data_IF_264453900364
#
_entry.id   IF_264453900364
#
_cell.length_a   1.000
_cell.length_b   1.000
_cell.length_c   1.000
_cell.angle_alpha   90.00
_cell.angle_beta   90.00
_cell.angle_gamma   90.00
#
_symmetry.space_group_name_H-M   'P 1'
#
loop_
_entity.id
_entity.type
_entity.pdbx_description
1 polymer ?
#
# COMPACT_ATOMS: atom_id res chain seq x y z
N UNK A 1 13.15 46.21 52.50
CA UNK A 1 12.22 45.72 51.47
C UNK A 1 12.59 45.16 50.28
N UNK A 2 13.48 46.22 50.06
CA UNK A 2 14.01 45.85 48.17
C UNK A 2 15.35 44.60 48.76
N UNK A 3 16.47 44.97 49.74
CA UNK A 3 17.25 43.85 50.06
C UNK A 3 16.84 42.52 50.29
N UNK A 4 15.48 42.16 50.59
CA UNK A 4 14.32 40.92 50.75
C UNK A 4 14.46 40.53 49.47
N UNK A 5 13.74 41.11 48.68
CA UNK A 5 13.06 40.80 47.51
C UNK A 5 13.98 40.36 46.62
N UNK A 6 15.52 40.70 46.75
CA UNK A 6 16.55 40.58 45.78
C UNK A 6 17.03 39.06 46.03
N UNK A 7 16.96 38.62 47.58
CA UNK A 7 17.45 37.43 47.87
C UNK A 7 16.04 36.29 47.84
N UNK A 8 15.08 36.86 47.91
CA UNK A 8 13.74 36.16 47.04
C UNK A 8 14.08 35.60 45.71
N UNK A 9 14.45 36.66 44.97
CA UNK A 9 14.76 36.39 43.55
C UNK A 9 15.79 35.46 43.10
N UNK A 10 17.14 35.52 43.64
CA UNK A 10 17.85 34.76 43.53
C UNK A 10 17.38 33.30 44.39
N UNK A 11 16.76 32.72 45.17
CA UNK A 11 16.04 31.79 45.72
C UNK A 11 14.96 31.22 44.13
N UNK A 12 14.38 32.06 43.97
CA UNK A 12 13.53 31.61 42.80
C UNK A 12 14.54 30.61 41.27
N UNK A 13 15.67 31.68 41.18
CA UNK A 13 16.73 30.98 40.12
C UNK A 13 17.27 29.77 40.31
N UNK A 14 17.21 29.35 41.34
CA UNK A 14 18.22 28.34 42.03
C UNK A 14 16.82 27.18 41.93
N UNK A 15 15.41 26.95 41.77
CA UNK A 15 14.86 25.98 41.97
C UNK A 15 14.47 25.78 40.43
N UNK A 16 15.31 26.10 39.38
CA UNK A 16 15.22 26.14 38.05
C UNK A 16 16.09 25.17 37.71
N UNK A 17 16.65 23.92 38.55
CA UNK A 17 17.16 22.87 38.07
C UNK A 17 16.71 22.32 36.67
N UNK A 18 16.76 22.58 35.25
CA UNK A 18 16.76 22.04 34.00
C UNK A 18 16.69 20.21 34.74
N UNK A 19 16.10 19.60 34.68
CA UNK A 19 16.11 18.10 34.80
C UNK A 19 16.98 17.68 33.64
N UNK A 20 18.34 17.18 33.91
CA UNK A 20 18.99 16.40 32.74
C UNK A 20 18.25 15.33 32.26
N UNK A 21 18.18 15.54 30.79
CA UNK A 21 17.66 15.16 29.70
C UNK A 21 17.83 13.49 29.97
N UNK A 22 18.03 12.91 30.12
CA UNK A 22 17.93 11.79 30.09
C UNK A 22 19.16 11.28 28.75
N UNK A 23 20.49 10.40 28.94
CA UNK A 23 21.58 10.26 28.32
C UNK A 23 20.48 8.86 27.54
N UNK A 24 20.11 8.74 26.20
CA UNK A 24 19.88 7.34 25.72
C UNK A 24 21.16 6.90 25.05
N UNK A 25 21.84 7.27 24.59
CA UNK A 25 22.82 6.87 23.53
C UNK A 25 23.42 5.65 24.42
N UNK A 26 23.94 5.39 25.64
CA UNK A 26 24.56 4.61 26.54
C UNK A 26 23.68 3.36 26.89
N UNK A 27 24.21 2.14 26.81
CA UNK A 27 23.34 0.93 26.46
C UNK A 27 22.75 0.50 28.15
N UNK A 28 22.33 1.32 28.92
CA UNK A 28 21.42 1.02 30.22
C UNK A 28 20.24 0.36 30.12
N UNK A 29 19.41 0.29 31.56
CA UNK A 29 18.21 0.49 31.44
C UNK A 29 17.73 1.66 32.09
N UNK A 30 16.56 1.79 30.76
CA UNK A 30 15.71 3.28 31.09
C UNK A 30 14.56 2.74 31.69
N UNK A 31 13.93 4.12 31.59
CA UNK A 31 12.31 3.87 32.53
C UNK A 31 11.68 4.67 30.94
N UNK A 32 10.40 4.16 30.84
CA UNK A 32 9.50 4.00 29.70
C UNK A 32 9.30 5.83 29.32
N UNK A 33 8.96 6.50 30.67
CA UNK A 33 8.85 7.67 30.74
C UNK A 33 10.02 8.72 30.24
N UNK A 34 10.85 8.11 30.49
CA UNK A 34 12.12 9.01 30.18
C UNK A 34 12.94 8.87 28.86
N UNK A 35 12.36 7.68 28.46
CA UNK A 35 12.40 7.36 27.33
C UNK A 35 11.32 8.12 26.09
N UNK A 36 10.52 8.26 26.44
CA UNK A 36 9.05 9.01 25.71
C UNK A 36 9.59 10.65 25.85
N UNK A 37 9.91 10.94 27.35
CA UNK A 37 10.39 12.58 27.10
C UNK A 37 11.53 13.17 26.46
N UNK A 38 12.54 12.16 26.39
CA UNK A 38 13.44 12.52 25.22
C UNK A 38 13.02 12.66 23.91
N UNK A 39 11.93 12.78 23.37
CA UNK A 39 11.86 13.15 22.28
C UNK A 39 10.72 14.46 22.58
N UNK A 40 11.50 15.63 21.71
CA UNK A 40 10.63 16.95 21.62
C UNK A 40 9.52 17.16 21.39
N UNK A 41 8.71 18.14 21.53
CA UNK A 41 7.54 18.21 21.77
C UNK A 41 7.35 18.83 19.85
N UNK A 42 5.96 18.66 19.00
CA UNK A 42 6.14 18.54 18.18
C UNK A 42 4.37 19.57 17.61
N UNK A 43 4.70 21.07 17.09
CA UNK A 43 3.78 21.63 16.80
C UNK A 43 3.16 20.67 15.21
N UNK A 44 1.86 20.74 15.95
CA UNK A 44 0.73 19.62 14.69
C UNK A 44 0.68 20.91 13.57
N UNK A 45 0.26 20.68 11.84
CA UNK A 45 0.72 19.53 11.73
C UNK A 45 2.45 19.16 11.48
N UNK A 46 2.85 18.24 11.33
CA UNK A 46 4.17 17.86 11.65
C UNK A 46 4.24 17.39 9.80
N UNK A 47 5.09 17.61 9.40
CA UNK A 47 5.57 17.07 7.99
C UNK A 47 6.81 16.79 7.53
N UNK A 48 7.53 15.70 7.04
CA UNK A 48 8.69 15.15 6.99
C UNK A 48 8.53 14.71 5.28
N UNK A 49 9.43 14.92 4.68
CA UNK A 49 9.66 14.72 3.26
C UNK A 49 11.18 14.17 2.81
N UNK A 50 11.47 13.12 2.40
CA UNK A 50 12.13 12.05 1.86
C UNK A 50 14.00 12.94 1.64
N UNK A 51 13.87 14.05 1.03
CA UNK A 51 15.38 15.12 1.27
C UNK A 51 15.29 15.28 2.37
N UNK A 52 14.46 15.81 3.58
CA UNK A 52 14.44 16.28 4.94
C UNK A 52 15.12 14.65 5.58
N UNK A 53 14.88 13.61 5.35
CA UNK A 53 15.91 13.07 6.05
C UNK A 53 17.14 12.49 5.56
N UNK A 54 17.62 13.29 4.56
CA UNK A 54 19.14 13.33 4.48
C UNK A 54 19.64 14.63 5.32
N UNK A 55 18.90 15.52 5.81
CA UNK A 55 19.89 16.62 6.94
C UNK A 55 20.10 15.85 7.74
N UNK A 56 21.63 16.35 8.25
CA UNK A 56 22.24 15.62 9.60
C UNK A 56 21.61 16.06 10.66
N UNK A 57 21.36 15.62 11.82
CA UNK A 57 21.03 15.46 12.94
C UNK A 57 22.18 15.95 13.91
N UNK A 58 21.31 16.35 14.98
CA UNK A 58 22.00 16.23 16.19
C UNK A 58 22.96 15.05 16.45
N UNK A 59 23.68 14.82 17.23
CA UNK A 59 24.40 13.78 17.79
C UNK A 59 23.10 13.53 19.33
N UNK A 60 23.40 14.83 19.89
CA UNK A 60 22.28 14.73 20.81
C UNK A 60 21.09 14.29 20.90
N UNK A 61 20.64 13.84 19.61
CA UNK A 61 19.19 12.88 19.49
C UNK A 61 19.18 11.67 19.03
N UNK A 62 20.78 11.04 19.00
CA UNK A 62 20.87 9.70 19.14
C UNK A 62 20.10 9.02 20.57
N UNK A 63 19.54 7.80 19.83
CA UNK A 63 19.29 6.93 20.96
C UNK A 63 19.89 5.18 20.18
N UNK A 64 20.17 5.01 21.46
CA UNK A 64 20.85 3.63 21.72
C UNK A 64 19.60 2.93 20.53
N UNK A 65 20.77 1.67 20.28
CA UNK A 65 19.66 0.95 19.87
C UNK A 65 19.31 0.00 20.55
N UNK A 66 20.04 -0.71 21.75
CA UNK A 66 19.52 -1.51 22.92
C UNK A 66 18.67 -0.94 23.22
N UNK A 67 18.57 0.45 23.92
CA UNK A 67 17.38 1.82 24.45
C UNK A 67 16.56 1.57 23.85
N UNK A 68 16.57 1.71 22.56
CA UNK A 68 15.29 1.77 21.47
C UNK A 68 14.12 0.32 21.44
N UNK A 69 14.69 -0.94 21.98
CA UNK A 69 14.90 -2.09 21.34
C UNK A 69 13.92 -2.81 22.82
N UNK A 70 14.45 -2.05 24.25
CA UNK A 70 13.71 -2.04 25.25
C UNK A 70 12.22 -1.77 24.96
N UNK A 71 11.50 -1.04 24.74
CA UNK A 71 10.34 -0.54 24.19
C UNK A 71 9.59 -0.83 22.78
N UNK A 72 10.55 -1.26 22.03
CA UNK A 72 10.11 -1.10 20.93
C UNK A 72 10.73 -2.43 20.05
N UNK A 73 9.24 -2.85 19.54
CA UNK A 73 10.03 -4.02 18.85
C UNK A 73 11.40 -4.12 17.65
N UNK A 74 12.61 -5.10 17.78
CA UNK A 74 13.42 -4.58 16.60
C UNK A 74 12.91 -5.36 15.34
N UNK A 75 12.18 -6.12 14.78
CA UNK A 75 11.24 -6.88 14.20
C UNK A 75 10.81 -5.37 13.13
N UNK A 76 10.63 -4.61 13.91
CA UNK A 76 10.10 -3.31 12.72
C UNK A 76 10.84 -2.61 12.13
N UNK A 77 12.42 -2.85 12.68
CA UNK A 77 13.70 -2.33 11.69
C UNK A 77 13.99 -3.42 11.12
N UNK A 78 14.11 -4.51 11.27
CA UNK A 78 14.52 -5.74 10.54
C UNK A 78 14.30 -5.83 9.19
N UNK A 79 13.06 -5.55 9.40
CA UNK A 79 11.70 -5.57 8.18
C UNK A 79 12.39 -4.30 6.60
N UNK A 80 13.13 -3.11 7.26
CA UNK A 80 13.73 -2.26 6.29
C UNK A 80 15.22 -2.44 6.34
N UNK A 81 15.58 -2.65 6.73
CA UNK A 81 17.36 -2.70 6.57
C UNK A 81 18.06 -4.15 6.92
N UNK A 82 16.94 -5.27 7.81
CA UNK A 82 17.78 -6.39 7.46
C UNK A 82 17.86 -6.68 8.81
N UNK A 83 18.08 -8.44 8.90
CA UNK A 83 18.20 -9.11 10.34
C UNK A 83 19.27 -8.90 11.10
N UNK A 84 20.40 -8.38 10.24
CA UNK A 84 22.18 -7.94 10.93
C UNK A 84 22.35 -6.60 11.03
N UNK A 85 21.47 -5.64 10.65
CA UNK A 85 21.78 -4.09 10.73
C UNK A 85 21.43 -3.62 11.42
N UNK A 86 21.81 -2.94 12.43
CA UNK A 86 21.62 -1.63 13.63
C UNK A 86 21.71 -0.50 12.87
N UNK A 87 20.29 -0.35 12.53
CA UNK A 87 20.60 1.23 12.14
C UNK A 87 20.59 2.41 13.27
N UNK A 88 21.61 3.41 12.91
CA UNK A 88 21.55 4.94 13.74
C UNK A 88 20.32 5.50 14.11
N UNK A 89 19.89 5.66 15.42
CA UNK A 89 18.38 6.35 15.72
C UNK A 89 17.96 7.50 16.07
N UNK A 90 17.39 8.80 15.60
CA UNK A 90 17.29 9.67 16.42
C UNK A 90 16.20 9.79 16.30
N UNK A 91 15.88 10.72 17.61
CA UNK A 91 14.54 11.53 18.09
C UNK A 91 14.14 12.69 17.08
N UNK A 92 13.34 12.42 16.46
CA UNK A 92 12.55 14.06 15.57
C UNK A 92 11.49 14.36 16.37
N UNK A 93 10.93 13.72 17.20
CA UNK A 93 9.43 14.56 18.09
C UNK A 93 8.87 14.01 18.42
N UNK A 94 7.93 14.01 19.28
CA UNK A 94 6.85 13.65 19.86
C UNK A 94 5.24 14.40 19.54
N UNK A 95 4.25 13.26 19.24
CA UNK A 95 3.05 14.44 19.54
C UNK A 95 2.01 13.52 20.24
N UNK A 96 1.35 14.18 21.17
CA UNK A 96 0.57 13.08 22.06
C UNK A 96 -0.72 13.61 21.98
N UNK A 97 -2.01 13.09 21.74
CA UNK A 97 -3.49 13.04 21.23
C UNK A 97 -3.86 12.74 23.18
N UNK A 98 -4.35 14.01 23.41
CA UNK A 98 -4.93 14.33 24.83
C UNK A 98 -5.71 12.88 25.48
N UNK A 99 -5.70 12.37 26.33
CA UNK A 99 -6.09 11.31 26.91
C UNK A 99 -6.34 9.83 26.15
N UNK A 100 -5.81 9.78 25.02
CA UNK A 100 -5.06 8.92 23.97
C UNK A 100 -4.01 8.68 23.68
N UNK A 101 -2.86 8.41 22.65
CA UNK A 101 -1.91 7.54 21.97
C UNK A 101 -1.01 8.95 22.31
N UNK A 102 0.26 8.34 22.47
CA UNK A 102 1.50 9.13 22.45
C UNK A 102 2.23 8.90 21.36
N UNK A 103 2.81 9.51 20.02
CA UNK A 103 3.18 8.96 18.79
C UNK A 103 4.76 9.59 18.80
N UNK A 104 5.53 8.84 18.55
CA UNK A 104 7.01 9.18 18.59
C UNK A 104 7.82 9.33 17.19
N UNK A 105 8.26 10.45 16.53
CA UNK A 105 8.88 10.34 14.95
C UNK A 105 10.37 9.39 15.24
N UNK A 106 11.00 8.46 14.76
CA UNK A 106 11.82 8.24 14.92
C UNK A 106 12.67 7.92 13.56
N UNK A 107 14.09 8.47 13.48
CA UNK A 107 14.55 8.83 12.17
C UNK A 107 15.71 7.42 11.92
N UNK A 108 15.52 6.19 11.53
CA UNK A 108 16.67 5.77 11.42
C UNK A 108 17.61 5.40 10.05
N UNK A 109 18.88 4.93 10.29
CA UNK A 109 19.57 5.48 9.56
C UNK A 109 20.50 4.29 9.24
N UNK A 110 20.92 3.84 7.78
CA UNK A 110 22.02 2.57 7.37
C UNK A 110 22.09 2.65 6.13
N UNK A 111 23.75 2.77 5.85
CA UNK A 111 24.27 3.47 4.97
C UNK A 111 23.72 4.73 3.83
N UNK A 112 22.78 4.17 2.54
CA UNK A 112 22.04 4.82 1.95
C UNK A 112 20.34 4.96 2.32
N UNK A 113 20.00 4.14 3.56
CA UNK A 113 18.81 3.92 3.30
C UNK A 113 19.06 4.46 4.74
N UNK A 114 17.14 5.36 4.58
CA UNK A 114 16.41 6.21 6.01
C UNK A 114 14.84 5.86 5.89
N UNK A 115 14.36 5.44 6.93
CA UNK A 115 13.51 5.58 7.22
C UNK A 115 12.61 6.82 8.80
N UNK A 116 11.69 6.82 8.26
CA UNK A 116 11.15 7.64 9.80
C UNK A 116 9.64 6.48 9.95
N UNK A 117 9.96 6.46 11.04
CA UNK A 117 8.91 5.66 11.98
C UNK A 117 7.97 6.64 12.81
N UNK A 118 6.75 6.39 13.03
CA UNK A 118 5.69 6.81 13.98
C UNK A 118 5.60 5.49 14.37
N UNK A 119 5.93 5.92 15.97
CA UNK A 119 6.08 4.92 16.82
C UNK A 119 4.85 4.94 17.99
N UNK A 120 3.79 4.53 18.00
CA UNK A 120 2.39 4.72 18.77
C UNK A 120 2.56 4.24 20.24
N UNK A 121 2.63 4.62 21.30
CA UNK A 121 2.36 4.30 22.88
C UNK A 121 0.95 4.63 23.07
N UNK A 122 0.52 4.00 24.33
CA UNK A 122 -0.93 3.93 24.78
C UNK A 122 -0.74 4.91 25.70
N UNK A 123 -1.94 5.43 26.80
CA UNK A 123 -1.88 6.25 27.80
C UNK A 123 -0.84 5.55 28.89
N UNK A 124 -0.76 4.58 29.25
CA UNK A 124 -0.23 4.09 29.64
C UNK A 124 1.71 3.65 29.30
N UNK A 125 1.85 4.32 28.11
CA UNK A 125 3.56 4.22 27.93
C UNK A 125 3.94 2.81 27.11
N UNK A 126 2.79 2.03 27.40
CA UNK A 126 2.68 0.64 26.61
C UNK A 126 3.26 0.83 24.86
N UNK A 127 4.06 0.05 24.08
CA UNK A 127 3.84 0.17 22.93
C UNK A 127 2.62 -0.87 22.33
N UNK A 128 2.35 0.24 21.31
CA UNK A 128 1.26 -0.68 20.78
C UNK A 128 1.69 -1.06 19.16
N UNK A 129 1.98 -0.01 18.60
CA UNK A 129 2.21 -0.26 16.91
C UNK A 129 3.39 0.66 16.08
N UNK A 130 3.99 0.24 15.27
CA UNK A 130 4.39 1.33 14.28
C UNK A 130 4.62 1.62 12.84
N UNK A 131 4.91 2.61 12.52
CA UNK A 131 4.17 2.58 11.08
C UNK A 131 5.05 3.59 10.58
N UNK A 132 5.97 2.78 9.06
CA UNK A 132 6.87 3.49 8.28
C UNK A 132 6.39 4.70 7.51
N UNK A 133 6.38 6.25 8.17
CA UNK A 133 5.47 7.13 7.48
C UNK A 133 6.12 7.68 6.51
N UNK A 134 7.24 7.33 5.95
CA UNK A 134 8.08 7.29 4.85
C UNK A 134 9.91 6.78 4.86
N UNK A 135 9.89 6.83 3.64
CA UNK A 135 10.97 5.95 3.39
C UNK A 135 12.07 6.48 2.19
N UNK A 136 13.36 6.71 2.42
CA UNK A 136 14.31 7.23 1.01
C UNK A 136 15.50 6.58 0.88
N UNK A 137 15.99 6.13 0.08
CA UNK A 137 16.75 5.22 -0.46
C UNK A 137 16.52 4.07 -0.80
N UNK A 138 15.08 3.67 -0.78
CA UNK A 138 14.33 2.75 -0.85
C UNK A 138 12.92 2.60 -1.35
N UNK A 139 12.83 2.50 -2.71
CA UNK A 139 11.41 2.15 -3.71
C UNK A 139 12.05 3.39 -5.02
N UNK A 140 11.00 3.29 -6.08
CA UNK A 140 11.09 4.12 -7.05
C UNK A 140 10.25 5.58 -7.72
N UNK A 141 10.40 6.13 -6.50
CA UNK A 141 9.53 7.64 -6.70
C UNK A 141 10.63 8.44 -6.25
N UNK A 142 10.22 9.88 -7.41
CA UNK A 142 10.59 11.12 -7.39
C UNK A 142 10.93 11.60 -6.23
N UNK A 143 9.63 11.84 -5.32
CA UNK A 143 9.47 12.30 -4.07
C UNK A 143 8.88 11.88 -3.38
N UNK A 144 8.77 12.00 -1.71
CA UNK A 144 8.05 11.06 -1.29
C UNK A 144 7.95 12.15 0.22
N UNK A 145 6.35 12.19 0.91
CA UNK A 145 6.54 13.14 1.99
C UNK A 145 5.37 12.14 3.03
N UNK A 146 5.77 12.71 4.51
CA UNK A 146 4.70 11.94 5.64
C UNK A 146 4.17 13.23 6.32
N UNK A 147 3.15 12.79 7.01
CA UNK A 147 2.59 13.95 7.26
C UNK A 147 1.28 13.23 8.76
N UNK A 148 1.56 14.05 9.78
CA UNK A 148 0.79 13.83 10.70
C UNK A 148 -0.20 15.34 11.29
N UNK A 149 -1.45 15.64 11.15
CA UNK A 149 -2.10 16.69 10.79
C UNK A 149 -2.65 16.52 12.82
N UNK A 150 -3.18 18.06 12.66
CA UNK A 150 -3.93 18.13 13.57
C UNK A 150 -4.99 16.97 14.70
N UNK A 151 -5.52 16.44 13.57
CA UNK A 151 -6.60 15.65 13.93
C UNK A 151 -6.04 14.09 13.88
N UNK A 152 -4.50 13.88 14.22
CA UNK A 152 -3.63 12.87 14.20
C UNK A 152 -4.18 11.56 12.72
N UNK A 153 -5.04 12.60 11.89
CA UNK A 153 -4.42 11.90 10.84
C UNK A 153 -3.17 11.61 10.07
N UNK A 154 -2.79 10.28 9.46
CA UNK A 154 -1.18 9.96 9.06
C UNK A 154 -1.73 9.87 7.49
N UNK A 155 -0.89 10.83 7.08
CA UNK A 155 -0.66 11.10 5.29
C UNK A 155 0.49 10.49 5.24
N UNK A 156 0.86 9.88 4.03
CA UNK A 156 1.67 9.65 3.22
C UNK A 156 1.26 10.09 1.85
N UNK A 157 2.60 10.54 0.92
CA UNK A 157 2.67 10.73 -0.23
C UNK A 157 3.67 10.36 -1.07
N UNK A 158 3.34 10.04 -2.05
CA UNK A 158 4.41 9.44 -3.27
C UNK A 158 4.17 9.96 -4.72
N UNK A 159 5.39 10.61 -4.95
CA UNK A 159 5.31 11.16 -6.48
C UNK A 159 6.32 10.41 -7.12
N UNK A 160 5.84 10.16 -8.47
CA UNK A 160 6.79 9.74 -9.74
C UNK A 160 6.66 10.10 -11.05
N UNK A 161 7.78 11.26 -11.05
CA UNK A 161 7.85 11.22 -12.51
C UNK A 161 8.10 10.55 -13.39
N UNK A 162 7.58 10.49 -14.73
CA UNK A 162 7.48 9.53 -15.65
C UNK A 162 8.78 10.05 -16.94
N UNK A 163 8.98 9.14 -17.50
CA UNK A 163 9.98 9.53 -18.83
C UNK A 163 9.34 10.29 -20.10
N UNK A 164 7.67 10.52 -20.13
CA UNK A 164 6.95 10.77 -20.62
C UNK A 164 6.72 12.16 -19.85
N UNK A 165 7.09 12.77 -18.88
CA UNK A 165 7.04 14.58 -18.05
C UNK A 165 5.36 14.07 -17.59
N UNK A 166 4.72 12.84 -17.42
CA UNK A 166 3.87 12.87 -16.49
C UNK A 166 3.80 12.85 -14.72
N UNK A 167 3.62 12.91 -14.04
CA UNK A 167 3.70 13.28 -12.76
C UNK A 167 2.28 12.62 -11.97
N UNK A 168 2.87 10.94 -11.45
CA UNK A 168 2.23 10.05 -10.88
C UNK A 168 2.27 10.75 -9.50
N UNK A 169 0.63 10.67 -8.77
CA UNK A 169 1.17 10.43 -7.15
C UNK A 169 0.03 9.91 -6.76
N UNK A 170 0.34 9.08 -5.31
CA UNK A 170 -0.57 8.73 -4.89
C UNK A 170 -0.80 9.09 -3.36
N UNK A 171 -1.94 9.86 -2.81
CA UNK A 171 -2.17 10.05 -1.13
C UNK A 171 -2.66 8.51 -0.51
N UNK A 172 -2.11 8.31 0.44
CA UNK A 172 -2.46 7.40 1.11
C UNK A 172 -3.09 8.02 2.63
N UNK A 173 -4.25 8.04 3.37
CA UNK A 173 -4.56 8.73 4.86
C UNK A 173 -4.82 7.38 5.50
N UNK A 174 -4.09 7.23 6.72
CA UNK A 174 -4.79 6.74 7.59
C UNK A 174 -4.72 7.35 9.41
N UNK A 175 -5.58 6.24 9.82
CA UNK A 175 -6.23 6.39 11.34
C UNK A 175 -5.59 4.97 12.32
N UNK A 176 -4.75 5.78 13.59
CA UNK A 176 -4.61 4.81 14.24
C UNK A 176 -6.00 3.81 14.76
N UNK A 177 -6.59 3.11 14.81
CA UNK A 177 -7.64 2.12 15.47
C UNK A 177 -7.11 1.23 16.61
N UNK A 178 -7.80 1.91 17.90
CA UNK A 178 -7.41 1.40 19.41
C UNK A 178 -7.69 -0.23 19.26
N UNK A 179 -8.78 -0.28 18.40
CA UNK A 179 -10.21 -1.68 19.07
C UNK A 179 -9.00 -2.58 17.52
N UNK A 180 -8.47 -2.36 17.14
CA UNK A 180 -7.23 -3.44 16.21
C UNK A 180 -6.03 -3.32 16.42
N UNK A 181 -5.84 -2.37 17.44
CA UNK A 181 -4.20 -1.92 17.17
C UNK A 181 -2.99 -1.59 16.17
N UNK A 182 -3.88 -1.17 15.50
CA UNK A 182 -3.51 -1.01 13.87
C UNK A 182 -3.68 0.82 13.41
N UNK A 183 -3.06 0.70 12.00
CA UNK A 183 -2.98 2.24 11.48
C UNK A 183 -3.64 1.09 10.14
N UNK A 184 -5.02 2.03 10.28
CA UNK A 184 -6.04 1.62 9.36
C UNK A 184 -5.47 2.68 8.34
N UNK A 185 -6.08 2.00 7.22
CA UNK A 185 -6.26 3.06 5.73
C UNK A 185 -7.41 3.26 5.35
N UNK A 186 -7.73 4.88 5.73
CA UNK A 186 -9.67 5.26 5.57
C UNK A 186 -9.40 6.03 3.67
N UNK A 187 -8.02 6.21 3.59
CA UNK A 187 -8.14 6.48 2.47
C UNK A 187 -7.03 6.84 0.86
N UNK A 188 -7.25 6.45 -0.43
CA UNK A 188 -6.16 6.68 -1.15
C UNK A 188 -6.65 7.34 -2.18
N UNK A 189 -6.00 8.50 -2.81
CA UNK A 189 -5.97 9.06 -3.51
C UNK A 189 -4.95 9.06 -4.57
N UNK A 190 -4.85 8.57 -5.89
CA UNK A 190 -4.37 8.56 -6.70
C UNK A 190 -4.90 9.40 -7.55
N UNK A 191 -3.74 9.99 -8.83
CA UNK A 191 -4.27 11.18 -10.02
C UNK A 191 -3.73 9.95 -10.92
N UNK A 192 -3.74 8.80 -10.80
CA UNK A 192 -3.92 7.79 -12.12
C UNK A 192 -5.55 6.84 -11.80
N UNK A 193 -5.64 6.97 -12.79
CA UNK A 193 -7.10 5.42 -12.81
C UNK A 193 -6.15 4.43 -12.12
N UNK A 194 -6.22 3.52 -11.36
CA UNK A 194 -5.69 2.67 -10.36
C UNK A 194 -6.33 1.67 -11.52
N UNK A 195 -5.42 1.49 -12.57
CA UNK A 195 -5.71 -0.20 -13.26
C UNK A 195 -5.46 -1.28 -12.63
N UNK A 196 -6.26 -1.65 -11.14
CA UNK A 196 -6.66 -3.02 -11.13
C UNK A 196 -6.39 -3.78 -12.22
N UNK A 197 -5.01 -4.84 -11.61
CA UNK A 197 -4.84 -5.44 -12.80
C UNK A 197 -5.80 -6.93 -12.62
N UNK A 198 -6.53 -6.79 -13.52
CA UNK A 198 -7.73 -7.54 -13.66
C UNK A 198 -7.39 -9.12 -13.26
N UNK A 199 -7.44 -9.94 -12.83
CA UNK A 199 -6.75 -10.82 -12.43
C UNK A 199 -7.69 -12.30 -13.15
N UNK A 200 -7.31 -12.50 -14.42
CA UNK A 200 -7.94 -13.67 -14.47
C UNK A 200 -8.04 -14.79 -14.28
N UNK A 201 -8.93 -15.58 -13.38
CA UNK A 201 -8.85 -16.53 -12.43
C UNK A 201 -8.82 -17.67 -13.03
N UNK A 202 -8.55 -18.01 -14.95
CA UNK A 202 -8.50 -19.36 -15.40
C UNK A 202 -7.37 -19.40 -15.89
N UNK A 203 -6.75 -17.92 -16.42
CA UNK A 203 -4.99 -17.83 -17.04
C UNK A 203 -4.31 -19.16 -16.88
N UNK A 204 -4.62 -19.59 -16.08
CA UNK A 204 -3.16 -20.74 -16.39
C UNK A 204 -3.98 -22.30 -16.53
N UNK A 205 -5.52 -22.13 -17.15
CA UNK A 205 -5.84 -23.90 -17.57
C UNK A 205 -5.40 -23.81 -18.75
N UNK A 206 -5.94 -25.09 -19.19
CA UNK A 206 -5.66 -25.55 -20.48
C UNK A 206 -6.23 -24.70 -22.02
N UNK A 207 -5.44 -24.47 -23.02
CA UNK A 207 -5.72 -23.81 -24.24
C UNK A 207 -5.42 -25.06 -25.38
N UNK A 208 -6.02 -25.87 -25.06
CA UNK A 208 -5.98 -27.10 -26.74
C UNK A 208 -6.76 -26.92 -27.26
N UNK A 209 -7.89 -26.38 -26.88
CA UNK A 209 -8.93 -26.56 -27.84
C UNK A 209 -8.81 -25.41 -29.19
N UNK A 210 -9.52 -26.01 -30.43
CA UNK A 210 -9.61 -24.72 -31.27
C UNK A 210 -10.29 -23.00 -30.64
N UNK A 211 -11.31 -23.34 -30.13
CA UNK A 211 -11.80 -22.11 -29.81
C UNK A 211 -11.49 -21.01 -28.64
N UNK A 212 -10.22 -22.10 -27.33
CA UNK A 212 -9.66 -21.92 -26.22
C UNK A 212 -8.80 -20.91 -26.87
N UNK A 213 -8.28 -19.66 -26.08
CA UNK A 213 -7.57 -18.45 -26.13
C UNK A 213 -8.46 -17.24 -25.31
N UNK A 214 -7.38 -16.21 -25.14
CA UNK A 214 -7.92 -15.04 -24.94
C UNK A 214 -8.28 -14.43 -25.75
N UNK A 215 -9.59 -13.41 -25.92
CA UNK A 215 -10.45 -12.72 -26.86
C UNK A 215 -9.91 -11.22 -26.45
N UNK A 216 -9.52 -10.09 -26.84
CA UNK A 216 -9.70 -9.17 -26.36
C UNK A 216 -10.47 -8.13 -27.07
N UNK A 217 -10.44 -6.64 -26.32
CA UNK A 217 -10.93 -5.67 -26.97
C UNK A 217 -10.19 -4.63 -26.78
N UNK A 218 -10.13 -4.60 -25.08
CA UNK A 218 -8.42 -3.99 -24.71
C UNK A 218 -8.17 -4.08 -22.90
N UNK A 219 -7.37 -3.72 -22.21
CA UNK A 219 -6.76 -4.77 -21.33
C UNK A 219 -8.05 -4.73 -20.24
N UNK A 220 -8.74 -3.89 -19.96
CA UNK A 220 -9.71 -3.63 -19.03
C UNK A 220 -11.02 -4.42 -19.98
N UNK A 221 -10.66 -5.14 -21.16
CA UNK A 221 -12.36 -5.36 -21.70
C UNK A 221 -11.72 -7.23 -22.76
N UNK A 222 -12.12 -8.02 -21.88
CA UNK A 222 -11.84 -9.42 -22.78
C UNK A 222 -12.55 -10.24 -22.25
N UNK A 223 -12.64 -11.37 -23.16
CA UNK A 223 -12.95 -12.60 -22.51
C UNK A 223 -12.04 -13.75 -23.05
N UNK A 224 -11.65 -14.63 -21.93
CA UNK A 224 -10.61 -15.65 -21.43
C UNK A 224 -11.76 -16.87 -21.81
N UNK A 225 -11.22 -17.76 -22.72
CA UNK A 225 -11.82 -19.07 -23.04
C UNK A 225 -10.96 -20.15 -23.19
N UNK A 226 -11.40 -20.99 -21.49
CA UNK A 226 -10.56 -21.88 -21.74
C UNK A 226 -11.40 -23.78 -22.13
N UNK A 227 -10.41 -24.59 -22.06
CA UNK A 227 -10.44 -26.31 -22.33
C UNK A 227 -12.17 -26.33 -21.48
N UNK A 228 -12.93 -27.40 -21.23
CA UNK A 228 -14.02 -27.21 -20.39
C UNK A 228 -13.63 -28.77 -20.00
N UNK A 229 -14.44 -29.65 -19.53
CA UNK A 229 -14.53 -31.25 -19.03
C UNK A 229 -14.53 -32.05 -19.76
N UNK A 230 -15.29 -31.30 -20.94
CA UNK A 230 -15.11 -32.13 -22.32
C UNK A 230 -15.38 -31.11 -23.63
N UNK A 231 -15.67 -31.90 -24.57
CA UNK A 231 -15.71 -31.09 -25.86
C UNK A 231 -17.15 -30.36 -25.77
N UNK A 232 -17.47 -30.54 -25.50
CA UNK A 232 -19.08 -30.11 -25.86
C UNK A 232 -18.78 -28.83 -24.27
N UNK A 233 -18.04 -28.56 -23.63
CA UNK A 233 -18.06 -27.81 -22.67
C UNK A 233 -16.81 -26.18 -22.87
N UNK A 234 -17.11 -25.44 -22.50
CA UNK A 234 -15.46 -24.33 -22.26
C UNK A 234 -16.03 -23.95 -21.54
N UNK A 235 -14.92 -23.43 -20.57
CA UNK A 235 -14.87 -22.59 -19.61
C UNK A 235 -14.30 -21.01 -19.87
N UNK A 236 -14.96 -20.27 -19.02
CA UNK A 236 -14.74 -18.75 -19.91
C UNK A 236 -14.83 -17.92 -18.23
N UNK A 237 -14.03 -16.88 -18.90
CA UNK A 237 -14.05 -15.64 -17.78
C UNK A 237 -14.61 -14.39 -18.57
N UNK A 238 -15.11 -12.94 -18.54
CA UNK A 238 -15.27 -12.36 -18.58
C UNK A 238 -15.47 -11.41 -17.85
N UNK A 239 -14.41 -10.14 -18.27
CA UNK A 239 -14.05 -8.44 -18.20
C UNK A 239 -14.30 -7.85 -18.50
N UNK A 240 -15.54 -6.69 -17.83
CA UNK A 240 -16.08 -5.71 -19.32
C UNK A 240 -15.92 -3.95 -18.13
N UNK A 241 -15.31 -3.21 -18.76
CA UNK A 241 -15.63 -1.88 -18.16
C UNK A 241 -15.93 -0.87 -19.22
N UNK A 242 -16.98 -0.15 -19.37
CA UNK A 242 -17.39 0.74 -20.12
C UNK A 242 -17.85 2.37 -19.02
N UNK A 243 -17.88 3.54 -20.32
CA UNK A 243 -18.68 4.76 -19.22
C UNK A 243 -17.15 5.27 -18.26
N UNK A 244 -16.00 5.28 -18.47
CA UNK A 244 -15.09 5.21 -17.70
C UNK A 244 -14.82 4.36 -16.13
N UNK A 245 -15.20 3.15 -15.84
CA UNK A 245 -15.43 2.37 -14.96
C UNK A 245 -16.62 2.71 -14.08
N UNK A 246 -17.70 3.40 -14.73
CA UNK A 246 -19.19 3.48 -14.30
C UNK A 246 -19.92 2.16 -14.49
N UNK A 247 -19.66 1.29 -15.24
CA UNK A 247 -20.49 0.24 -15.82
C UNK A 247 -19.03 -0.91 -15.94
N UNK A 248 -19.40 -1.69 -15.12
CA UNK A 248 -18.23 -3.20 -14.56
C UNK A 248 -19.49 -4.29 -14.85
N UNK A 249 -18.76 -5.20 -15.21
CA UNK A 249 -18.96 -6.56 -15.43
C UNK A 249 -18.20 -7.79 -15.15
N UNK A 250 -18.16 -8.72 -14.59
CA UNK A 250 -17.06 -9.78 -14.38
C UNK A 250 -18.56 -10.91 -14.34
N UNK A 251 -17.73 -12.20 -14.99
CA UNK A 251 -18.33 -13.33 -14.94
C UNK A 251 -17.43 -14.63 -15.11
N UNK A 252 -17.47 -16.02 -14.34
CA UNK A 252 -16.82 -16.49 -14.37
C UNK A 252 -17.95 -17.87 -14.67
N UNK A 253 -17.98 -18.76 -15.98
CA UNK A 253 -18.37 -20.00 -15.56
C UNK A 253 -18.36 -21.21 -16.68
N UNK A 254 -19.29 -22.32 -17.05
CA UNK A 254 -18.97 -23.05 -18.27
C UNK A 254 -19.93 -23.18 -19.13
N UNK A 255 -19.85 -22.72 -20.29
CA UNK A 255 -21.09 -22.47 -21.38
C UNK A 255 -21.00 -23.84 -22.27
N UNK A 256 -21.76 -24.35 -22.61
CA UNK A 256 -22.25 -25.40 -23.30
C UNK A 256 -22.47 -25.12 -25.10
N UNK A 257 -21.43 -26.00 -25.18
CA UNK A 257 -21.69 -26.06 -26.93
C UNK A 257 -22.75 -26.54 -27.64
N UNK A 258 -24.07 -25.51 -28.10
CA UNK A 258 -25.04 -25.82 -29.08
C UNK A 258 -24.71 -25.91 -30.73
N UNK A 259 -23.40 -25.54 -31.15
CA UNK A 259 -23.41 -26.14 -32.14
C UNK A 259 -21.47 -25.59 -32.27
N UNK A 260 -20.79 -25.97 -33.38
CA UNK A 260 -19.99 -25.73 -33.37
C UNK A 260 -19.09 -24.67 -33.21
N UNK A 261 -19.54 -23.55 -33.58
CA UNK A 261 -19.20 -22.00 -33.22
C UNK A 261 -20.06 -21.52 -32.13
N UNK A 262 -21.27 -21.98 -31.41
CA UNK A 262 -22.02 -21.48 -30.44
C UNK A 262 -22.11 -21.97 -29.05
N UNK A 263 -22.10 -21.25 -28.06
CA UNK A 263 -22.09 -21.60 -26.80
C UNK A 263 -22.87 -20.85 -26.08
N UNK A 264 -24.10 -21.46 -25.32
CA UNK A 264 -24.74 -20.96 -24.01
C UNK A 264 -24.39 -21.24 -22.76
N UNK A 265 -23.75 -20.17 -21.85
CA UNK A 265 -23.85 -20.02 -20.26
C UNK A 265 -25.46 -20.42 -19.63
N UNK A 266 -25.82 -20.61 -18.92
CA UNK A 266 -26.88 -20.88 -18.25
C UNK A 266 -26.74 -21.07 -16.65
N UNK A 267 -27.14 -20.01 -15.81
CA UNK A 267 -26.96 -20.37 -14.45
C UNK A 267 -28.30 -21.17 -13.98
N UNK A 268 -27.68 -21.98 -12.90
CA UNK A 268 -28.71 -22.37 -12.07
C UNK A 268 -29.60 -21.88 -11.03
N UNK A 269 -30.84 -21.36 -11.25
CA UNK A 269 -31.59 -20.54 -10.02
C UNK A 269 -31.04 -18.97 -10.36
N UNK A 270 -30.69 -18.55 -11.67
CA UNK A 270 -30.82 -17.16 -11.88
C UNK A 270 -30.80 -17.26 -13.21
N UNK A 271 -31.85 -15.83 -14.16
CA UNK A 271 -31.78 -15.89 -15.44
C UNK A 271 -30.83 -15.96 -16.10
N UNK A 272 -29.80 -14.92 -15.50
CA UNK A 272 -29.32 -15.11 -16.29
C UNK A 272 -28.31 -16.05 -17.41
N UNK A 273 -28.73 -15.32 -19.13
CA UNK A 273 -27.97 -16.45 -20.39
C UNK A 273 -27.11 -15.29 -21.02
N UNK A 274 -26.20 -16.22 -21.49
CA UNK A 274 -25.25 -15.42 -22.11
C UNK A 274 -24.81 -16.51 -23.10
N UNK A 275 -24.94 -15.90 -24.44
CA UNK A 275 -24.28 -16.34 -25.76
C UNK A 275 -23.22 -16.45 -26.47
N UNK A 276 -22.40 -17.46 -26.05
CA UNK A 276 -21.22 -16.76 -26.97
C UNK A 276 -21.10 -17.06 -29.10
N UNK A 277 -20.88 -16.33 -29.38
CA UNK A 277 -21.00 -17.00 -30.95
C UNK A 277 -19.29 -16.74 -31.71
N UNK A 278 -18.73 -17.69 -31.63
CA UNK A 278 -17.09 -17.82 -31.79
C UNK A 278 -17.18 -17.55 -33.68
N UNK A 279 -16.17 -16.93 -34.26
CA UNK A 279 -15.45 -16.72 -35.36
C UNK A 279 -14.01 -17.24 -35.29
N UNK A 280 -13.46 -17.81 -36.25
CA UNK A 280 -12.23 -18.48 -36.86
C UNK A 280 -10.72 -17.34 -35.73
N UNK A 281 -11.24 -15.83 -35.59
CA UNK A 281 -10.72 -15.33 -34.95
C UNK A 281 -11.25 -14.34 -34.06
N UNK A 282 -12.47 -13.86 -33.53
CA UNK A 282 -13.15 -13.49 -32.99
C UNK A 282 -14.37 -13.78 -32.28
N UNK A 283 -14.83 -13.90 -30.98
CA UNK A 283 -15.79 -14.10 -29.93
C UNK A 283 -17.15 -12.66 -30.14
N UNK A 284 -17.74 -13.25 -30.57
CA UNK A 284 -19.27 -11.90 -30.41
C UNK A 284 -19.79 -12.62 -28.86
N UNK A 285 -19.82 -12.28 -27.70
CA UNK A 285 -21.00 -12.17 -26.80
C UNK A 285 -22.18 -11.54 -26.61
N UNK A 286 -23.26 -12.08 -26.52
CA UNK A 286 -24.49 -11.42 -26.51
C UNK A 286 -25.63 -11.85 -24.76
N UNK A 287 -25.91 -10.88 -24.23
CA UNK A 287 -26.46 -11.67 -22.83
C UNK A 287 -28.44 -11.92 -23.66
N UNK A 288 -28.72 -12.69 -23.78
CA UNK A 288 -30.05 -13.31 -23.77
C UNK A 288 -31.21 -12.53 -22.97
N UNK A 289 -30.52 -13.27 -21.82
CA UNK A 289 -31.72 -13.05 -20.92
C UNK A 289 -30.94 -12.83 -19.07
N UNK A 290 -31.50 -11.85 -18.64
CA UNK A 290 -31.54 -11.50 -17.10
C UNK A 290 -30.09 -11.38 -16.33
N UNK A 291 -29.02 -10.73 -16.80
CA UNK A 291 -27.58 -11.22 -15.87
C UNK A 291 -27.28 -10.01 -15.21
N UNK A 292 -28.52 -9.05 -14.86
CA UNK A 292 -27.77 -8.19 -14.32
C UNK A 292 -27.44 -7.97 -12.80
N UNK A 293 -27.39 -9.68 -12.39
CA UNK A 293 -26.84 -10.02 -10.69
C UNK A 293 -25.01 -9.20 -11.05
N UNK A 294 -24.82 -9.78 -12.44
CA UNK A 294 -23.08 -9.81 -12.55
C UNK A 294 -22.82 -8.44 -13.17
N UNK A 295 -23.44 -6.95 -13.16
CA UNK A 295 -23.46 -6.10 -14.16
C UNK A 295 -24.06 -4.86 -13.13
N UNK A 296 -23.70 -3.41 -13.35
CA UNK A 296 -24.43 -2.70 -13.10
C UNK A 296 -25.73 -2.38 -13.74
N UNK A 297 -27.05 -2.19 -13.35
CA UNK A 297 -28.30 -1.76 -14.04
C UNK A 297 -28.29 -1.39 -15.90
N UNK A 298 -27.02 -0.74 -16.20
CA UNK A 298 -27.35 -0.28 -17.54
C UNK A 298 -26.81 -0.81 -18.72
N UNK A 299 -25.78 -1.69 -17.95
CA UNK A 299 -25.08 -2.21 -18.58
C UNK A 299 -25.30 -3.75 -19.45
N UNK A 300 -24.79 -4.14 -20.66
CA UNK A 300 -25.54 -5.52 -20.95
C UNK A 300 -23.62 -5.94 -21.16
N UNK A 301 -24.07 -7.27 -21.19
CA UNK A 301 -22.79 -8.67 -21.69
C UNK A 301 -23.25 -8.66 -23.14
N UNK A 302 -22.63 -7.34 -24.15
CA UNK A 302 -22.22 -7.19 -25.39
C UNK A 302 -21.37 -6.82 -25.99
N UNK A 303 -20.57 -7.94 -27.15
CA UNK A 303 -19.84 -7.19 -27.70
C UNK A 303 -19.21 -8.23 -28.42
N UNK A 304 -17.86 -7.71 -28.91
CA UNK A 304 -16.85 -8.45 -30.31
C UNK A 304 -15.74 -8.27 -29.71
N UNK A 305 -14.96 -9.32 -29.68
CA UNK A 305 -13.60 -9.74 -28.99
C UNK A 305 -12.68 -10.64 -29.79
N UNK A 306 -11.18 -9.72 -30.50
CA UNK A 306 -10.78 -10.59 -31.25
C UNK A 306 -9.47 -11.30 -30.41
N UNK A 307 -9.10 -12.62 -31.21
CA UNK A 307 -8.90 -13.47 -30.74
C UNK A 307 -7.10 -13.19 -30.49
N UNK A 308 -6.35 -12.79 -29.38
CA UNK A 308 -4.91 -12.33 -29.29
C UNK A 308 -3.97 -13.58 -29.82
N UNK A 309 -3.45 -12.83 -30.59
CA UNK A 309 -2.49 -13.96 -31.06
C UNK A 309 -1.27 -14.43 -30.13
N UNK A 310 -0.80 -15.66 -30.39
CA UNK A 310 0.35 -15.86 -29.30
C UNK A 310 1.43 -15.66 -30.13
N UNK A 311 2.41 -14.89 -28.98
CA UNK A 311 3.44 -14.50 -29.99
C UNK A 311 4.65 -15.84 -29.20
N UNK A 312 4.77 -16.74 -30.23
CA UNK A 312 5.89 -17.91 -29.87
C UNK A 312 6.95 -17.15 -29.13
N UNK A 313 7.01 -17.89 -28.39
CA UNK A 313 8.89 -18.01 -27.23
C UNK A 313 9.95 -17.56 -28.52
N UNK A 314 10.93 -16.28 -28.83
CA UNK A 314 11.90 -16.83 -29.44
C UNK A 314 12.76 -18.08 -28.91
N UNK A 315 12.99 -18.89 -29.53
CA UNK A 315 13.76 -20.17 -29.09
C UNK A 315 15.60 -19.57 -28.95
N UNK A 316 16.05 -19.54 -27.40
CA UNK A 316 17.43 -18.79 -27.58
C UNK A 316 18.36 -19.76 -28.76
N UNK A 317 19.09 -19.05 -29.41
CA UNK A 317 20.31 -19.78 -30.51
C UNK A 317 21.40 -20.12 -29.34
N UNK A 318 21.22 -21.69 -29.57
CA UNK A 318 22.30 -22.09 -28.93
C UNK A 318 23.83 -21.32 -29.27
N UNK A 319 24.88 -21.16 -28.44
CA UNK A 319 26.01 -20.65 -28.89
C UNK A 319 26.61 -21.76 -29.35
N UNK A 320 27.17 -22.13 -30.35
CA UNK A 320 28.30 -23.18 -30.50
C UNK A 320 29.84 -22.55 -29.88
N UNK A 321 30.30 -23.18 -28.89
CA UNK A 321 31.84 -23.45 -28.79
C UNK A 321 32.27 -23.77 -29.63
N UNK A 322 33.53 -22.86 -30.05
CA UNK A 322 34.94 -22.77 -31.18
C UNK A 322 35.66 -22.17 -30.01
#
# INVERSE_FOLDING_TARGET
>A
MLKYLFLLLSAVILLCCKSKKPDLQADEVVEVEDFIAFFPELALPFKITDSGLFKKQSDSSIIGYKVFTQFVPDSILTKDFGKSENPVLYSLGRAQEKGRETYLFVKAVQSKKRVAYLVCFDKKNNYLNSFPIIKAGIGNYSSASGLLDKKFQITTYHETKKATGETWYKRNVYVYNSAANDFTLILTEPNEEMIENIINPIDTFPKKNKLSGDYIRNKENFISVRDGKNTSEISFFVHFEKDNAECVGELKGVARMVSATKAHYKENGNPCTIEFTFTGTSVVMKEIEGCGSYRNIKCFFEGRFTKKKEVKPKVPKKKSQA
#
